data_IF_201441255782
#
_entry.id   IF_201441255782
#
_cell.length_a   1.000
_cell.length_b   1.000
_cell.length_c   1.000
_cell.angle_alpha   90.00
_cell.angle_beta   90.00
_cell.angle_gamma   90.00
#
_symmetry.space_group_name_H-M   'P 1'
#
loop_
_entity.id
_entity.type
_entity.pdbx_description
1 polymer ?
#
# COMPACT_ATOMS: atom_id res chain seq x y z
N UNK A 1 42.17 1.38 -45.31
CA UNK A 1 40.61 2.44 -45.70
C UNK A 1 40.22 2.23 -44.10
N UNK A 2 40.63 3.16 -43.27
CA UNK A 2 40.22 3.44 -41.79
C UNK A 2 38.80 4.17 -42.25
N UNK A 3 38.08 3.69 -41.58
CA UNK A 3 36.27 3.93 -41.75
C UNK A 3 35.99 5.10 -40.10
N UNK A 4 36.49 6.91 -40.54
CA UNK A 4 35.84 7.44 -39.50
C UNK A 4 34.71 7.02 -39.30
N UNK A 5 34.44 6.78 -37.89
CA UNK A 5 33.23 6.57 -37.46
C UNK A 5 32.67 8.05 -36.75
N UNK A 6 31.81 8.25 -37.16
CA UNK A 6 30.82 9.81 -36.73
C UNK A 6 30.76 10.02 -35.16
N UNK A 7 31.33 10.62 -34.99
CA UNK A 7 30.84 11.06 -33.24
C UNK A 7 29.42 11.28 -33.00
N UNK A 8 29.36 11.79 -33.85
CA UNK A 8 27.68 12.00 -33.30
C UNK A 8 26.49 11.21 -33.37
N UNK A 9 26.68 9.88 -33.68
CA UNK A 9 26.36 8.43 -33.63
C UNK A 9 26.18 8.25 -32.28
N UNK A 10 27.64 8.44 -31.91
CA UNK A 10 27.08 7.37 -30.31
C UNK A 10 26.36 8.69 -29.41
N UNK A 11 26.88 9.90 -29.11
CA UNK A 11 25.85 11.23 -28.32
C UNK A 11 24.45 10.59 -28.71
N UNK A 12 23.99 10.37 -29.87
CA UNK A 12 22.58 10.25 -29.94
C UNK A 12 21.88 8.67 -29.61
N UNK A 13 22.73 7.72 -29.70
CA UNK A 13 22.75 6.61 -29.15
C UNK A 13 22.62 6.19 -27.87
N UNK A 14 23.47 7.21 -27.25
CA UNK A 14 23.67 7.69 -25.50
C UNK A 14 22.14 8.25 -24.90
N UNK A 15 22.52 9.15 -26.12
CA UNK A 15 20.80 9.79 -25.18
C UNK A 15 19.41 9.10 -25.42
N UNK A 16 19.35 8.30 -26.77
CA UNK A 16 17.99 7.96 -26.76
C UNK A 16 18.25 6.35 -25.46
N UNK A 17 19.29 5.53 -25.32
CA UNK A 17 19.52 4.57 -24.21
C UNK A 17 19.07 5.25 -23.20
N UNK A 18 19.71 6.75 -22.95
CA UNK A 18 19.23 7.24 -21.24
C UNK A 18 17.85 7.76 -21.35
N UNK A 19 16.95 8.11 -22.25
CA UNK A 19 15.58 8.18 -22.27
C UNK A 19 14.48 7.06 -21.75
N UNK A 20 15.71 6.34 -22.57
CA UNK A 20 15.04 4.48 -22.40
C UNK A 20 14.83 3.40 -21.27
N UNK A 21 16.09 4.22 -20.40
CA UNK A 21 16.18 4.01 -18.81
C UNK A 21 15.49 4.64 -17.96
N UNK A 22 15.31 5.88 -18.27
CA UNK A 22 14.26 6.68 -17.51
C UNK A 22 12.67 6.74 -17.81
N UNK A 23 12.22 6.03 -19.03
CA UNK A 23 10.99 5.52 -18.95
C UNK A 23 10.93 4.31 -18.42
N UNK A 24 11.17 3.57 -17.86
CA UNK A 24 11.41 1.98 -18.10
C UNK A 24 10.42 1.49 -17.51
N UNK A 25 9.69 1.68 -16.62
CA UNK A 25 8.98 1.46 -15.07
C UNK A 25 8.05 2.67 -14.74
N UNK A 26 6.40 2.48 -14.89
CA UNK A 26 5.72 3.73 -14.42
C UNK A 26 4.97 3.04 -12.70
N UNK A 27 5.43 3.28 -11.58
CA UNK A 27 4.61 3.42 -10.81
C UNK A 27 3.69 4.09 -10.29
N UNK A 28 2.61 4.32 -10.47
CA UNK A 28 1.47 5.40 -10.28
C UNK A 28 0.82 5.39 -8.39
N UNK A 29 1.00 6.04 -7.81
CA UNK A 29 -0.04 6.16 -6.67
C UNK A 29 -0.97 6.67 -6.64
N UNK A 30 -2.01 5.98 -5.71
CA UNK A 30 -3.16 6.28 -5.55
C UNK A 30 -3.14 6.92 -3.99
N UNK A 31 -3.21 7.56 -3.24
CA UNK A 31 -3.82 7.52 -2.23
C UNK A 31 -4.20 9.62 -2.03
N UNK A 32 -4.77 9.24 -0.61
CA UNK A 32 -5.24 10.65 -0.44
C UNK A 32 -4.21 11.85 0.55
N UNK A 33 -3.81 13.06 0.03
CA UNK A 33 -2.80 13.43 0.06
C UNK A 33 -3.17 13.81 2.01
N UNK A 34 -2.93 13.88 2.76
CA UNK A 34 -3.11 14.26 4.28
C UNK A 34 -2.63 15.92 4.55
N UNK A 35 -3.77 17.02 4.69
CA UNK A 35 -3.71 18.08 4.67
C UNK A 35 -2.49 18.74 5.74
N UNK A 36 -1.80 19.41 5.09
CA UNK A 36 -0.68 20.06 5.64
C UNK A 36 -0.59 21.29 6.86
N UNK A 37 -2.10 21.74 6.63
CA UNK A 37 -2.07 22.54 8.15
C UNK A 37 -2.57 22.02 9.11
N UNK A 38 -3.48 20.58 9.12
CA UNK A 38 -3.53 20.09 10.48
C UNK A 38 -2.51 19.27 11.18
N UNK A 39 -1.60 19.01 9.99
CA UNK A 39 -0.17 18.06 10.83
C UNK A 39 0.87 19.31 11.69
N UNK A 40 0.64 20.65 11.24
CA UNK A 40 1.22 21.80 11.95
C UNK A 40 0.40 22.34 13.53
N UNK A 41 -1.10 21.98 13.20
CA UNK A 41 -1.61 22.06 14.06
C UNK A 41 -1.65 21.04 14.96
N UNK A 42 -1.76 20.06 14.70
CA UNK A 42 -1.03 19.09 16.14
C UNK A 42 0.19 18.67 16.27
N UNK A 43 1.17 19.65 16.41
CA UNK A 43 2.04 19.69 16.34
C UNK A 43 2.31 21.05 17.60
N UNK A 44 1.48 21.99 17.28
CA UNK A 44 1.43 23.04 18.60
C UNK A 44 0.00 22.72 19.50
N UNK A 45 -0.67 21.84 19.29
CA UNK A 45 -1.58 21.64 20.42
C UNK A 45 -0.78 20.78 21.79
N UNK A 46 -1.28 21.39 22.74
CA UNK A 46 -0.65 21.17 24.07
C UNK A 46 -1.58 20.24 24.10
N UNK A 47 -3.26 20.26 23.98
CA UNK A 47 -3.93 19.74 24.60
C UNK A 47 -4.16 18.03 24.31
N UNK A 48 -3.29 17.72 23.22
CA UNK A 48 -3.26 16.64 22.64
C UNK A 48 -2.68 15.40 23.73
N UNK A 49 -3.79 14.73 24.08
CA UNK A 49 -3.25 13.60 25.19
C UNK A 49 -2.29 12.38 24.17
N UNK A 50 -1.06 11.85 24.12
CA UNK A 50 -0.32 11.39 23.30
C UNK A 50 -0.55 9.56 24.13
N UNK A 51 -0.40 8.79 23.18
CA UNK A 51 -0.16 7.43 24.01
C UNK A 51 1.14 7.31 24.13
N UNK A 52 0.74 6.58 25.08
CA UNK A 52 1.64 5.23 25.85
C UNK A 52 2.44 4.36 24.92
N UNK A 53 1.25 3.67 23.73
CA UNK A 53 1.95 2.40 23.35
C UNK A 53 1.23 2.18 22.06
N UNK A 54 2.27 1.75 21.20
CA UNK A 54 1.95 1.65 20.27
C UNK A 54 2.01 0.17 19.88
N UNK A 55 0.87 -0.91 19.23
CA UNK A 55 1.21 -1.97 18.47
C UNK A 55 1.30 -2.08 16.91
N UNK A 56 2.34 -2.89 16.68
CA UNK A 56 1.85 -2.43 14.68
C UNK A 56 2.15 -3.97 14.32
N UNK A 57 1.19 -4.40 13.60
CA UNK A 57 1.06 -5.43 12.54
C UNK A 57 1.20 -5.32 11.52
N UNK A 58 1.50 -6.59 10.44
CA UNK A 58 1.83 -6.26 9.14
C UNK A 58 1.51 -7.40 8.42
N UNK A 59 0.25 -8.06 7.69
CA UNK A 59 -0.10 -8.60 7.18
C UNK A 59 0.12 -9.04 5.53
N UNK A 60 0.54 -9.85 5.36
CA UNK A 60 0.52 -10.05 3.61
C UNK A 60 -0.05 -10.90 2.76
N UNK A 61 -0.87 -10.66 2.06
CA UNK A 61 -1.84 -11.32 0.80
C UNK A 61 -0.84 -11.67 -0.06
N UNK A 62 -0.18 -12.71 -0.75
CA UNK A 62 1.19 -12.42 -1.66
C UNK A 62 0.08 -12.69 -3.34
N UNK A 63 0.42 -12.54 -4.50
CA UNK A 63 -0.28 -12.06 -5.51
C UNK A 63 -0.79 -13.63 -5.80
N UNK A 64 0.31 -14.50 -5.62
CA UNK A 64 -0.46 -15.85 -6.02
C UNK A 64 -1.38 -16.27 -5.54
N UNK A 65 -1.55 -16.01 -4.15
CA UNK A 65 -3.23 -16.39 -3.73
C UNK A 65 -4.54 -15.98 -4.09
N UNK A 66 -3.62 -14.63 -4.83
CA UNK A 66 -5.20 -13.47 -5.28
C UNK A 66 -5.13 -14.18 -6.67
N UNK A 67 -3.97 -14.52 -7.66
CA UNK A 67 -4.66 -15.01 -8.98
C UNK A 67 -5.16 -16.53 -9.41
N UNK A 68 -4.60 -17.06 -8.33
CA UNK A 68 -5.10 -18.29 -8.33
C UNK A 68 -6.54 -18.74 -7.57
N UNK A 69 -7.15 -17.19 -6.96
CA UNK A 69 -8.24 -17.51 -6.87
C UNK A 69 -9.50 -16.70 -8.20
N UNK A 70 -8.97 -16.68 -9.07
CA UNK A 70 -9.77 -16.19 -10.68
C UNK A 70 -9.26 -17.21 -11.49
N UNK A 71 -10.45 -18.20 -11.65
CA UNK A 71 -11.23 -19.53 -12.03
C UNK A 71 -11.49 -20.41 -11.54
N UNK A 72 -11.29 -20.40 -9.97
CA UNK A 72 -11.67 -21.70 -9.16
C UNK A 72 -13.41 -20.93 -8.91
N UNK A 73 -14.47 -21.98 -8.62
CA UNK A 73 -15.88 -22.20 -7.89
C UNK A 73 -15.70 -21.83 -6.98
N UNK A 74 -16.95 -21.10 -6.50
CA UNK A 74 -16.87 -20.55 -4.63
C UNK A 74 -16.68 -21.54 -4.19
N UNK A 75 -16.67 -23.06 -3.84
CA UNK A 75 -16.64 -24.36 -2.92
C UNK A 75 -14.79 -24.09 -3.06
N UNK A 76 -13.97 -23.85 -3.84
CA UNK A 76 -12.52 -24.45 -3.50
C UNK A 76 -11.73 -22.80 -3.01
N UNK A 77 -12.45 -21.99 -2.89
CA UNK A 77 -11.54 -21.00 -2.25
C UNK A 77 -10.81 -21.31 -0.83
N UNK A 78 -10.08 -21.61 -0.46
CA UNK A 78 -8.91 -21.75 0.27
C UNK A 78 -9.13 -20.42 1.11
N UNK A 79 -9.24 -20.03 2.39
CA UNK A 79 -9.33 -18.88 2.82
C UNK A 79 -7.69 -18.18 2.52
N UNK A 80 -7.78 -17.21 2.32
CA UNK A 80 -6.22 -16.98 2.10
C UNK A 80 -5.97 -16.33 2.98
N UNK A 81 -4.37 -17.13 3.27
CA UNK A 81 -3.82 -17.29 4.53
C UNK A 81 -2.89 -15.72 4.26
N UNK A 82 -2.62 -15.19 5.08
CA UNK A 82 -1.96 -14.05 5.48
C UNK A 82 -0.43 -14.50 5.71
N UNK A 83 0.82 -14.43 5.18
CA UNK A 83 2.25 -14.41 4.97
C UNK A 83 2.76 -13.21 5.95
N UNK A 84 3.44 -13.81 6.59
CA UNK A 84 4.59 -12.32 7.38
C UNK A 84 5.29 -12.05 6.60
N UNK A 85 5.36 -10.45 6.82
CA UNK A 85 6.32 -9.81 6.06
C UNK A 85 7.54 -10.27 6.62
N UNK A 86 9.34 -9.74 5.26
CA UNK A 86 10.32 -10.00 6.22
C UNK A 86 10.47 -9.29 7.40
N UNK A 87 11.62 -9.43 8.58
CA UNK A 87 11.66 -8.27 9.55
C UNK A 87 12.21 -7.34 9.35
N UNK A 88 13.04 -6.59 8.04
CA UNK A 88 13.47 -5.80 7.72
C UNK A 88 12.65 -4.97 7.22
N UNK A 89 11.71 -5.21 6.30
CA UNK A 89 10.57 -4.40 5.91
C UNK A 89 9.57 -4.06 7.38
N UNK A 90 9.15 -5.15 8.01
CA UNK A 90 8.11 -4.63 9.38
C UNK A 90 8.93 -3.96 9.93
N UNK A 91 10.24 -4.22 10.52
CA UNK A 91 10.99 -2.64 11.37
C UNK A 91 11.40 -1.79 10.32
N UNK A 92 11.45 -1.79 9.56
CA UNK A 92 11.61 0.00 8.98
C UNK A 92 10.20 0.48 8.78
N UNK A 93 8.96 -0.43 8.48
CA UNK A 93 7.56 0.29 8.57
C UNK A 93 7.31 0.68 10.43
N UNK A 94 7.48 0.21 11.11
CA UNK A 94 7.15 -0.14 12.80
C UNK A 94 7.98 1.25 13.06
N UNK A 95 9.52 1.24 12.61
CA UNK A 95 9.90 2.54 12.95
C UNK A 95 9.71 3.71 12.40
N UNK A 96 9.17 4.05 11.07
CA UNK A 96 7.98 5.04 10.51
C UNK A 96 7.14 5.60 10.79
N UNK A 97 6.41 4.46 11.81
CA UNK A 97 4.75 4.35 12.36
C UNK A 97 5.88 5.14 13.39
N UNK A 98 6.20 4.60 14.63
CA UNK A 98 6.55 5.26 15.88
C UNK A 98 6.90 6.73 15.65
N UNK A 99 7.67 6.58 14.30
CA UNK A 99 8.75 8.61 14.08
C UNK A 99 7.58 9.63 14.05
N UNK A 100 6.35 8.66 13.20
CA UNK A 100 5.88 9.97 12.73
C UNK A 100 4.48 10.36 13.19
N UNK A 101 4.18 9.41 14.12
CA UNK A 101 3.50 9.82 15.38
C UNK A 101 3.96 10.04 16.45
N UNK A 102 5.41 9.82 16.87
CA UNK A 102 5.95 10.92 17.89
C UNK A 102 6.21 12.44 17.72
N UNK A 103 6.32 12.46 16.23
CA UNK A 103 7.20 14.22 15.49
C UNK A 103 5.05 14.61 15.24
N UNK A 104 4.46 13.80 15.46
CA UNK A 104 3.07 14.31 15.20
C UNK A 104 2.59 14.57 16.52
N UNK A 105 3.22 14.57 17.34
CA UNK A 105 2.48 14.87 19.24
C UNK A 105 1.67 13.62 19.38
N UNK A 106 0.95 12.59 18.72
CA UNK A 106 0.23 11.69 19.45
C UNK A 106 1.01 10.78 20.17
N UNK A 107 2.38 10.20 20.10
CA UNK A 107 2.96 9.07 20.50
C UNK A 107 4.30 9.95 21.65
N UNK A 108 3.83 9.31 22.89
CA UNK A 108 4.47 9.84 23.82
C UNK A 108 4.91 8.35 25.28
N UNK A 109 6.00 7.60 24.71
CA UNK A 109 5.78 6.63 26.03
C UNK A 109 6.28 6.90 27.26
N UNK A 110 6.14 7.90 27.58
CA UNK A 110 6.77 8.56 28.84
C UNK A 110 5.60 9.26 29.65
N UNK A 111 4.78 9.83 28.55
CA UNK A 111 3.64 10.74 29.20
C UNK A 111 2.32 10.55 28.77
N UNK A 112 1.99 9.68 28.00
CA UNK A 112 1.10 9.14 26.75
C UNK A 112 0.07 8.17 28.05
N UNK A 113 -1.25 7.79 27.25
CA UNK A 113 -1.74 6.87 28.29
C UNK A 113 -2.82 6.02 27.16
N UNK A 114 -3.12 5.11 27.22
CA UNK A 114 -3.62 4.50 26.13
C UNK A 114 -2.51 3.10 25.25
N UNK A 115 -3.57 3.00 24.33
CA UNK A 115 -2.47 1.90 22.85
C UNK A 115 -3.28 2.02 21.92
N UNK A 116 -2.67 2.55 21.06
CA UNK A 116 -2.43 2.87 19.73
C UNK A 116 -2.59 1.16 18.64
N UNK A 117 -3.35 0.56 17.95
CA UNK A 117 -2.93 -0.44 17.36
C UNK A 117 -3.14 -0.55 15.83
N UNK A 118 -1.92 -0.21 15.27
CA UNK A 118 -2.19 0.16 13.82
C UNK A 118 -1.79 -1.64 13.13
N UNK A 119 -2.80 -2.14 11.98
CA UNK A 119 -2.65 -3.07 11.41
C UNK A 119 -2.54 -2.46 9.86
N UNK A 120 -1.61 -3.15 9.38
CA UNK A 120 -1.64 -2.79 7.95
C UNK A 120 -1.77 -3.67 7.09
N UNK A 121 -2.78 -4.07 6.56
CA UNK A 121 -2.63 -5.28 5.32
C UNK A 121 -2.40 -5.01 3.78
N UNK A 122 -1.64 -5.71 3.21
CA UNK A 122 -1.11 -5.61 2.12
C UNK A 122 -1.71 -6.55 0.83
N UNK A 123 -2.37 -6.60 -0.45
CA UNK A 123 -2.49 -7.27 -1.29
C UNK A 123 -2.42 -7.31 -2.60
N UNK A 124 -1.82 -8.25 -2.85
CA UNK A 124 -1.21 -8.21 -4.40
C UNK A 124 0.17 -8.01 -4.30
N UNK A 125 0.79 -8.00 -3.44
CA UNK A 125 2.55 -7.60 -3.03
C UNK A 125 3.06 -9.15 -4.05
N UNK A 126 3.83 -8.83 -4.84
CA UNK A 126 4.32 -9.50 -5.47
C UNK A 126 5.99 -9.47 -5.14
N UNK A 127 6.24 -10.46 -5.84
CA UNK A 127 8.07 -10.64 -5.93
C UNK A 127 8.77 -10.93 -7.60
N UNK A 128 9.93 -10.82 -7.55
CA UNK A 128 9.77 -11.00 -9.09
C UNK A 128 9.95 -12.36 -9.71
N UNK A 129 10.82 -13.15 -8.20
CA UNK A 129 10.16 -14.63 -8.39
C UNK A 129 9.27 -15.47 -9.16
N UNK A 130 8.06 -14.61 -8.19
CA UNK A 130 6.45 -14.55 -8.34
C UNK A 130 5.94 -14.40 -9.80
N UNK A 131 6.55 -13.03 -10.21
CA UNK A 131 6.12 -12.41 -10.95
C UNK A 131 6.48 -13.06 -12.32
N UNK A 132 7.55 -13.55 -12.76
CA UNK A 132 8.61 -14.59 -13.72
C UNK A 132 8.16 -16.01 -13.57
N UNK A 133 7.93 -16.52 -12.11
CA UNK A 133 7.08 -17.92 -12.49
C UNK A 133 5.44 -17.83 -12.71
N UNK A 134 5.02 -17.09 -13.09
CA UNK A 134 3.36 -17.00 -12.41
C UNK A 134 2.75 -16.27 -13.96
N UNK A 135 3.23 -14.46 -13.28
CA UNK A 135 2.49 -13.31 -14.54
C UNK A 135 3.02 -13.69 -16.13
N UNK A 136 4.37 -13.83 -16.39
CA UNK A 136 4.87 -13.76 -17.78
C UNK A 136 4.27 -15.44 -18.22
N UNK A 137 4.77 -16.47 -17.29
CA UNK A 137 4.08 -17.90 -18.00
C UNK A 137 2.61 -17.57 -18.18
N UNK A 138 2.10 -17.20 -17.08
CA UNK A 138 0.25 -17.70 -17.69
C UNK A 138 -0.20 -16.58 -18.80
N UNK A 139 0.33 -15.11 -19.04
CA UNK A 139 -0.17 -14.15 -19.72
C UNK A 139 0.60 -13.93 -20.81
N UNK A 140 1.43 -15.07 -21.86
CA UNK A 140 2.56 -15.14 -22.53
C UNK A 140 1.72 -14.67 -24.02
N UNK A 141 0.75 -14.35 -24.09
CA UNK A 141 -0.04 -13.98 -25.28
C UNK A 141 0.06 -12.91 -25.37
N UNK A 142 -0.05 -12.12 -24.12
CA UNK A 142 -0.63 -10.62 -23.90
C UNK A 142 0.88 -9.56 -24.19
N UNK A 143 1.96 -10.21 -24.48
CA UNK A 143 3.04 -9.60 -24.28
C UNK A 143 3.19 -8.09 -25.39
N UNK A 144 2.25 -7.54 -25.84
CA UNK A 144 2.06 -6.48 -27.07
C UNK A 144 1.64 -5.35 -26.42
N UNK A 145 0.60 -6.12 -25.02
CA UNK A 145 0.26 -4.36 -24.41
C UNK A 145 0.46 -4.29 -23.36
N UNK A 146 0.82 -3.11 -22.54
CA UNK A 146 1.24 -2.79 -21.25
C UNK A 146 0.19 -3.31 -20.39
N UNK A 147 0.89 -4.51 -19.17
CA UNK A 147 0.24 -5.22 -18.43
C UNK A 147 0.70 -3.94 -16.96
N UNK A 148 -0.36 -4.50 -16.22
CA UNK A 148 -0.46 -3.67 -14.59
C UNK A 148 -0.89 -4.81 -13.73
N UNK A 149 0.23 -4.59 -12.83
CA UNK A 149 -0.37 -5.15 -11.61
C UNK A 149 -0.27 -4.31 -10.28
N UNK A 150 -1.44 -4.26 -9.69
CA UNK A 150 -2.16 -3.12 -8.38
C UNK A 150 -1.95 -3.99 -7.12
N UNK A 151 -0.93 -3.23 -6.23
CA UNK A 151 -1.23 -3.90 -4.97
C UNK A 151 -1.89 -2.82 -4.35
N UNK A 152 -2.94 -3.43 -3.43
CA UNK A 152 -3.81 -3.00 -2.40
C UNK A 152 -3.28 -2.84 -1.34
N UNK A 153 -3.44 -1.56 0.03
CA UNK A 153 -3.10 -1.19 0.75
C UNK A 153 -4.17 -0.87 2.01
N UNK A 154 -4.56 -1.36 2.64
CA UNK A 154 -5.19 -1.36 4.29
C UNK A 154 -4.75 -1.33 5.20
N UNK A 155 -4.60 0.61 5.76
CA UNK A 155 -4.19 0.79 7.44
C UNK A 155 -4.97 0.92 8.05
N UNK A 156 -5.26 -0.22 9.19
CA UNK A 156 -6.19 0.19 10.21
C UNK A 156 -6.01 0.82 11.52
N UNK A 157 -6.24 1.20 12.25
CA UNK A 157 -5.83 1.65 13.54
C UNK A 157 -6.95 2.16 14.42
N UNK A 158 -6.76 1.49 15.66
CA UNK A 158 -7.48 1.07 16.70
C UNK A 158 -6.99 1.89 17.84
N UNK A 159 -7.83 2.51 18.42
CA UNK A 159 -7.92 3.45 19.30
C UNK A 159 -8.05 2.93 20.65
N UNK A 160 -7.10 2.51 21.47
CA UNK A 160 -8.02 2.72 23.30
C UNK A 160 -6.99 3.01 24.59
N UNK A 161 -8.25 4.27 24.42
CA UNK A 161 -7.96 5.10 25.75
C UNK A 161 -8.51 6.24 26.68
N UNK A 162 -8.89 5.16 27.96
CA UNK A 162 -9.88 5.17 28.46
C UNK A 162 -11.02 5.20 28.17
N UNK A 163 -11.90 5.51 28.09
CA UNK A 163 -13.60 5.71 27.02
C UNK A 163 -13.65 5.70 25.43
N UNK A 164 -12.35 6.17 25.03
CA UNK A 164 -12.32 6.61 23.47
C UNK A 164 -11.97 5.35 23.42
N UNK A 165 -13.14 4.51 22.74
CA UNK A 165 -12.91 3.29 21.22
C UNK A 165 -13.09 3.63 20.11
N UNK A 166 -12.11 3.88 18.81
CA UNK A 166 -12.95 4.19 18.05
C UNK A 166 -11.88 4.15 16.58
N UNK A 167 -11.86 3.46 15.40
CA UNK A 167 -11.37 2.87 14.47
C UNK A 167 -11.10 4.17 13.10
N UNK A 168 -9.69 4.47 12.87
CA UNK A 168 -9.49 5.16 11.43
C UNK A 168 -9.15 4.23 10.81
N UNK A 169 -9.30 4.30 9.09
CA UNK A 169 -9.13 3.21 8.77
C UNK A 169 -8.64 4.01 7.19
N UNK A 170 -7.60 3.52 6.37
CA UNK A 170 -7.17 4.36 4.99
C UNK A 170 -6.59 3.15 4.43
N UNK A 171 -7.01 3.40 3.05
CA UNK A 171 -6.74 2.72 1.51
C UNK A 171 -5.45 3.39 1.09
N UNK A 172 -5.12 2.46 0.36
CA UNK A 172 -4.19 3.26 -0.45
C UNK A 172 -3.83 1.97 -1.83
N UNK A 173 -3.22 2.51 -2.90
CA UNK A 173 -2.92 1.54 -4.33
C UNK A 173 -1.66 1.86 -4.57
N UNK A 174 -1.18 0.80 -5.10
CA UNK A 174 0.04 1.13 -6.05
C UNK A 174 -0.25 0.58 -7.34
N UNK A 175 -0.47 0.78 -8.53
CA UNK A 175 -0.58 0.61 -9.87
C UNK A 175 1.11 0.53 -10.69
N UNK A 176 1.79 -0.64 -10.48
CA UNK A 176 3.06 -0.97 -11.51
C UNK A 176 2.79 -1.50 -13.10
N UNK A 177 3.04 -0.08 -13.98
CA UNK A 177 2.65 -1.25 -15.20
C UNK A 177 4.12 -1.48 -15.77
N UNK A 178 4.28 -2.30 -16.27
CA UNK A 178 5.29 -3.44 -17.11
C UNK A 178 5.21 -3.14 -18.64
N UNK A 179 5.84 -2.50 -19.14
CA UNK A 179 6.63 -2.17 -20.54
C UNK A 179 7.41 -3.59 -20.88
N UNK A 180 7.17 -4.88 -21.52
CA UNK A 180 7.70 -5.73 -22.09
C UNK A 180 9.12 -5.28 -22.93
N UNK A 181 9.02 -4.42 -23.43
CA UNK A 181 10.43 -3.61 -24.26
C UNK A 181 11.92 -3.98 -22.69
N UNK A 182 11.23 -3.47 -21.75
CA UNK A 182 11.89 -2.81 -20.92
C UNK A 182 12.26 -3.99 -19.50
N UNK A 183 11.72 -5.10 -20.26
CA UNK A 183 11.58 -6.37 -18.45
C UNK A 183 12.91 -6.49 -18.34
N UNK A 184 14.03 -6.73 -19.29
CA UNK A 184 15.58 -7.08 -18.93
C UNK A 184 15.80 -5.87 -18.04
N UNK A 185 15.48 -5.03 -17.67
CA UNK A 185 16.46 -3.84 -16.95
C UNK A 185 15.60 -3.32 -15.53
N UNK A 186 14.15 -4.37 -15.58
CA UNK A 186 13.36 -4.66 -14.44
C UNK A 186 13.91 -4.56 -13.15
N UNK A 187 14.84 -6.00 -12.58
CA UNK A 187 15.91 -6.23 -11.73
C UNK A 187 16.51 -4.80 -11.20
N UNK A 188 16.91 -4.26 -11.60
CA UNK A 188 17.75 -2.73 -11.48
C UNK A 188 16.97 -1.43 -10.77
N UNK A 189 15.78 -1.87 -11.24
CA UNK A 189 14.64 -0.68 -11.08
C UNK A 189 13.73 -1.10 -9.78
N UNK A 190 14.57 0.41 -8.57
CA UNK A 190 13.84 0.02 -7.50
C UNK A 190 12.56 0.25 -7.13
N UNK A 191 11.85 -0.95 -7.25
CA UNK A 191 10.06 -0.58 -6.74
C UNK A 191 9.82 -0.08 -5.20
N UNK A 192 11.04 0.01 -4.76
CA UNK A 192 10.56 0.25 -3.25
C UNK A 192 10.45 1.84 -2.47
N UNK A 193 10.68 2.51 -3.76
CA UNK A 193 10.75 3.78 -3.48
C UNK A 193 9.20 4.76 -3.33
N UNK A 194 8.53 4.14 -4.48
CA UNK A 194 7.01 4.43 -4.71
C UNK A 194 6.21 3.95 -3.05
N UNK A 195 6.38 2.67 -2.45
CA UNK A 195 5.76 1.96 -1.58
C UNK A 195 6.29 2.70 -0.52
N UNK A 196 7.23 3.50 -0.27
CA UNK A 196 8.00 3.76 1.17
C UNK A 196 7.08 5.20 1.09
N UNK A 197 7.34 5.89 -0.17
CA UNK A 197 6.38 7.33 0.06
C UNK A 197 5.14 7.49 0.04
N UNK A 198 4.47 6.07 -0.66
CA UNK A 198 2.80 5.76 -0.31
C UNK A 198 2.66 5.66 1.38
N UNK A 199 3.29 4.41 2.10
CA UNK A 199 3.70 4.19 3.41
C UNK A 199 3.39 5.36 4.15
N UNK A 200 4.34 6.26 4.18
CA UNK A 200 4.48 7.49 4.91
C UNK A 200 3.48 8.61 4.53
N UNK A 201 3.00 8.35 3.90
CA UNK A 201 1.71 9.54 3.60
C UNK A 201 0.29 8.61 3.84
N UNK A 202 0.30 7.43 4.05
CA UNK A 202 -0.56 6.50 4.49
C UNK A 202 -1.04 7.12 6.24
N UNK A 203 0.40 6.75 6.94
CA UNK A 203 0.88 6.83 8.20
C UNK A 203 0.87 8.42 8.99
N UNK A 204 0.97 9.67 7.88
CA UNK A 204 0.55 11.09 8.69
C UNK A 204 -0.96 11.21 8.16
N UNK A 205 -1.74 10.52 7.04
CA UNK A 205 -3.15 10.69 7.24
C UNK A 205 -3.92 9.97 8.04
N UNK A 206 -3.34 8.68 8.29
CA UNK A 206 -3.74 8.06 9.82
C UNK A 206 -4.05 9.26 11.37
N UNK A 207 -2.55 9.03 11.51
CA UNK A 207 -1.87 10.14 12.55
C UNK A 207 -3.16 11.53 12.69
N UNK A 208 -3.24 12.23 11.41
CA UNK A 208 -4.91 12.91 11.29
C UNK A 208 -5.46 12.86 11.24
N UNK A 209 -6.37 11.37 11.42
CA UNK A 209 -7.55 10.93 11.57
C UNK A 209 -7.72 10.50 12.88
N UNK A 210 -6.53 10.11 13.78
CA UNK A 210 -6.50 9.60 14.88
C UNK A 210 -6.49 10.98 15.85
N UNK A 211 -6.04 12.11 15.20
CA UNK A 211 -6.31 13.50 15.99
C UNK A 211 -7.03 13.97 16.01
N UNK A 212 -7.92 13.78 14.89
CA UNK A 212 -9.41 14.38 14.61
C UNK A 212 -10.47 13.83 15.78
N UNK A 213 -10.36 12.03 15.82
CA UNK A 213 -11.14 11.99 16.66
C UNK A 213 -10.98 12.00 18.36
N UNK A 214 -9.48 12.62 18.75
CA UNK A 214 -9.57 12.53 19.87
C UNK A 214 -10.23 14.07 20.13
N UNK A 215 -9.80 15.09 19.18
CA UNK A 215 -11.08 16.38 19.54
C UNK A 215 -12.33 16.11 19.43
N UNK A 216 -13.14 15.29 18.94
CA UNK A 216 -14.19 14.52 18.44
C UNK A 216 -15.08 15.84 17.35
N UNK A 217 -13.93 15.98 16.14
CA UNK A 217 -13.95 16.56 14.58
C UNK A 217 -14.37 15.06 13.89
N UNK A 218 -15.16 15.82 13.20
CA UNK A 218 -15.14 14.88 11.97
C UNK A 218 -14.27 14.92 10.83
N UNK A 219 -13.55 14.06 10.05
CA UNK A 219 -13.11 14.40 8.82
C UNK A 219 -14.00 14.84 7.84
N UNK A 220 -13.74 16.25 6.85
CA UNK A 220 -14.54 16.35 6.12
C UNK A 220 -14.17 15.66 4.77
N UNK A 221 -15.46 14.81 4.49
CA UNK A 221 -15.10 14.03 3.51
C UNK A 221 -13.92 14.43 2.02
N UNK A 222 -13.27 13.71 2.13
CA UNK A 222 -12.70 13.95 0.62
C UNK A 222 -13.52 13.16 -0.39
N UNK A 223 -13.50 14.08 -1.23
CA UNK A 223 -14.56 14.05 -2.29
C UNK A 223 -14.35 12.62 -2.63
N UNK A 224 -15.54 12.33 -2.90
CA UNK A 224 -15.45 10.42 -2.97
C UNK A 224 -14.80 9.98 -3.76
N UNK A 225 -13.89 9.67 -3.94
CA UNK A 225 -13.51 8.38 -5.39
C UNK A 225 -13.90 7.76 -5.21
N UNK A 226 -14.94 7.04 -6.22
CA UNK A 226 -15.47 6.02 -6.23
C UNK A 226 -15.35 4.32 -5.40
N UNK A 227 -15.81 4.35 -4.27
CA UNK A 227 -15.49 2.93 -3.65
C UNK A 227 -14.97 2.24 -4.60
N UNK A 228 -13.63 2.03 -4.07
CA UNK A 228 -12.36 1.34 -3.60
C UNK A 228 -13.17 -0.34 -3.07
N UNK A 229 -14.01 -1.07 -3.03
CA UNK A 229 -14.68 -1.94 -2.23
C UNK A 229 -13.52 -2.61 -1.34
N UNK A 230 -13.40 -2.16 -0.20
CA UNK A 230 -12.81 -3.05 0.54
C UNK A 230 -12.53 -4.65 0.37
N UNK A 231 -11.40 -5.40 0.33
CA UNK A 231 -10.93 -6.80 0.39
C UNK A 231 -12.06 -7.51 1.60
N UNK A 232 -12.23 -6.72 2.58
CA UNK A 232 -13.33 -7.45 3.73
C UNK A 232 -15.02 -7.35 3.42
N UNK A 233 -14.81 -6.20 2.26
CA UNK A 233 -16.29 -5.78 1.96
C UNK A 233 -16.51 -6.99 1.10
N UNK A 234 -15.44 -7.18 -0.06
CA UNK A 234 -15.57 -8.81 -1.20
C UNK A 234 -15.85 -9.70 -0.90
N UNK A 235 -14.68 -9.99 0.54
CA UNK A 235 -15.23 -10.97 1.90
C UNK A 235 -16.61 -11.47 2.36
N UNK A 236 -17.29 -10.70 2.66
CA UNK A 236 -18.35 -10.04 3.40
C UNK A 236 -19.82 -10.07 2.19
N UNK A 237 -19.74 -10.30 1.15
CA UNK A 237 -20.61 -9.87 0.00
C UNK A 237 -20.65 -11.31 -0.49
N UNK A 238 -19.61 -11.93 -0.25
CA UNK A 238 -19.76 -13.80 -0.70
C UNK A 238 -20.76 -14.33 0.84
N UNK A 239 -20.10 -14.07 1.84
CA UNK A 239 -21.24 -14.70 3.04
C UNK A 239 -22.51 -14.14 3.39
N UNK A 240 -22.87 -13.21 2.95
CA UNK A 240 -24.57 -12.88 3.11
C UNK A 240 -25.61 -13.46 2.25
N UNK A 241 -24.32 -13.50 0.85
CA UNK A 241 -25.62 -14.22 -0.11
C UNK A 241 -25.64 -16.16 0.40
N UNK A 242 -24.49 -16.79 1.07
CA UNK A 242 -25.01 -18.02 1.20
C UNK A 242 -26.07 -18.48 2.28
N UNK A 243 -26.42 -17.68 3.26
CA UNK A 243 -26.83 -17.84 4.59
C UNK A 243 -28.44 -17.35 4.07
N UNK A 244 -29.55 -16.86 2.46
CA UNK A 244 -30.35 -16.84 1.93
C UNK A 244 -30.74 -17.67 0.95
N UNK A 245 -29.64 -18.58 0.77
CA UNK A 245 -29.76 -19.76 -0.62
C UNK A 245 -30.10 -21.20 0.76
N UNK A 246 -29.77 -21.24 1.54
CA UNK A 246 -29.55 -22.65 2.35
C UNK A 246 -30.88 -22.36 3.45
N UNK A 247 -31.83 -21.45 3.58
CA UNK A 247 -32.81 -21.63 4.36
C UNK A 247 -34.12 -21.44 3.26
N UNK A 248 -34.57 -21.79 2.17
CA UNK A 248 -35.12 -21.29 1.20
C UNK A 248 -35.75 -22.25 0.10
N UNK A 249 -35.78 -23.36 0.92
CA UNK A 249 -36.53 -24.87 0.15
C UNK A 249 -36.99 -25.71 1.48
#
# INVERSE_FOLDING_TARGET
MTKIISRGGLTRLAVLASVLFLTSCASFKHVDLFPRNTVYEMSKDKELKPFSRILVRWRNYPFKTYSQSIGYTDAEKEKMKPVNVAYADYSKFKGRVLKIFKESGIYDAEKGAGTLKVDLLTFGKWTYSELFSSYLTDTSFIFILPSSIKVNYYMVTEIEQGELTDKVEETASIKTTFHLLLFPLYPLAPFSSSEKSLLKQMIWKTATGVYLKQKGLKEEPAEKIKEIKTPEQLLQKSEYKQDYQENGK
#
